data_IF_464373360586
#
_entry.id   IF_464373360586
#
_cell.length_a   1.000
_cell.length_b   1.000
_cell.length_c   1.000
_cell.angle_alpha   90.00
_cell.angle_beta   90.00
_cell.angle_gamma   90.00
#
_symmetry.space_group_name_H-M   'P 1'
#
loop_
_entity.id
_entity.type
_entity.pdbx_description
1 polymer ?
#
# COMPACT_ATOMS: atom_id res chain seq x y z
N UNK A 1 -0.74 -20.81 -22.05
CA UNK A 1 -1.13 -21.23 -20.86
C UNK A 1 -2.71 -20.65 -21.00
N UNK A 2 -3.59 -21.43 -21.05
CA UNK A 2 -5.21 -21.45 -20.92
C UNK A 2 -5.67 -21.85 -18.91
N UNK A 3 -6.38 -20.72 -18.66
CA UNK A 3 -6.87 -20.90 -17.13
C UNK A 3 -7.45 -22.43 -17.15
N UNK A 4 -8.36 -23.03 -18.52
CA UNK A 4 -9.21 -24.32 -18.35
C UNK A 4 -7.68 -25.35 -18.57
N UNK A 5 -6.52 -25.31 -18.85
CA UNK A 5 -5.34 -26.08 -18.81
C UNK A 5 -5.17 -26.33 -17.60
N UNK A 6 -5.37 -25.24 -16.61
CA UNK A 6 -4.99 -25.55 -15.59
C UNK A 6 -6.06 -26.01 -14.74
N UNK A 7 -7.31 -26.02 -14.86
CA UNK A 7 -8.06 -26.85 -14.54
C UNK A 7 -7.81 -28.25 -14.37
N UNK A 8 -7.77 -28.57 -16.04
CA UNK A 8 -7.48 -30.10 -16.12
C UNK A 8 -6.39 -30.75 -15.36
N UNK A 9 -5.39 -29.93 -14.92
CA UNK A 9 -4.23 -30.22 -14.54
C UNK A 9 -4.95 -30.74 -13.29
N UNK A 10 -5.45 -29.70 -11.95
CA UNK A 10 -6.09 -30.22 -10.87
C UNK A 10 -6.52 -31.09 -10.72
N UNK A 11 -7.84 -31.16 -11.56
CA UNK A 11 -8.71 -32.21 -12.09
C UNK A 11 -8.27 -34.03 -12.54
N UNK A 12 -7.29 -34.03 -12.83
CA UNK A 12 -6.36 -34.80 -12.66
C UNK A 12 -5.96 -35.63 -11.98
N UNK A 13 -5.03 -34.67 -11.26
CA UNK A 13 -4.39 -35.38 -9.94
C UNK A 13 -5.70 -35.37 -9.23
N UNK A 14 -6.88 -34.79 -8.71
CA UNK A 14 -7.82 -34.60 -7.73
C UNK A 14 -8.29 -36.57 -8.36
N UNK A 15 -8.46 -36.84 -10.01
CA UNK A 15 -8.78 -37.88 -9.54
C UNK A 15 -8.44 -39.63 -9.70
N UNK A 16 -6.80 -38.94 -10.08
CA UNK A 16 -5.83 -40.08 -10.38
C UNK A 16 -5.34 -40.58 -11.53
N UNK A 17 -6.61 -39.98 -12.32
CA UNK A 17 -6.75 -40.84 -13.42
C UNK A 17 -7.38 -39.92 -14.75
N UNK A 18 -6.69 -39.79 -16.34
CA UNK A 18 -7.07 -39.06 -17.49
C UNK A 18 -8.42 -39.41 -17.89
N UNK A 19 -8.76 -40.98 -17.69
CA UNK A 19 -10.64 -40.83 -18.40
C UNK A 19 -11.27 -40.72 -17.25
N UNK A 20 -11.25 -40.52 -15.66
CA UNK A 20 -12.19 -40.30 -15.26
C UNK A 20 -12.40 -38.46 -14.83
N UNK A 21 -10.93 -37.73 -15.07
CA UNK A 21 -11.01 -36.51 -14.92
C UNK A 21 -11.94 -35.97 -16.69
N UNK A 22 -11.87 -36.94 -17.27
CA UNK A 22 -12.41 -36.77 -19.34
C UNK A 22 -13.88 -36.80 -18.69
N UNK A 23 -14.01 -37.51 -18.11
CA UNK A 23 -15.52 -37.64 -17.75
C UNK A 23 -16.00 -36.69 -17.19
N UNK A 24 -15.64 -36.08 -16.10
CA UNK A 24 -16.01 -35.14 -15.59
C UNK A 24 -16.28 -33.92 -15.37
N UNK A 25 -15.04 -33.67 -16.79
CA UNK A 25 -14.66 -32.42 -17.37
C UNK A 25 -15.85 -32.11 -19.12
N UNK A 26 -16.47 -33.87 -18.96
CA UNK A 26 -17.18 -33.30 -20.04
C UNK A 26 -16.65 -33.47 -21.45
N UNK A 27 -15.12 -33.70 -21.42
CA UNK A 27 -14.53 -33.71 -22.78
C UNK A 27 -14.06 -35.04 -23.22
N UNK A 28 -13.49 -35.14 -23.95
CA UNK A 28 -12.55 -36.84 -24.49
C UNK A 28 -11.58 -36.78 -24.06
N UNK A 29 -10.98 -38.28 -23.93
CA UNK A 29 -9.68 -38.30 -22.87
C UNK A 29 -8.32 -37.88 -24.55
N UNK A 30 -8.75 -38.23 -25.33
CA UNK A 30 -7.53 -37.09 -26.44
C UNK A 30 -7.63 -35.79 -25.91
N UNK A 31 -8.30 -35.39 -26.22
CA UNK A 31 -8.60 -33.93 -25.88
C UNK A 31 -8.11 -33.54 -24.83
N UNK A 32 -8.51 -34.18 -23.66
CA UNK A 32 -7.58 -34.16 -22.52
C UNK A 32 -5.98 -34.26 -22.81
N UNK A 33 -5.71 -35.21 -22.81
CA UNK A 33 -4.05 -36.01 -23.26
C UNK A 33 -3.13 -34.70 -23.80
N UNK A 34 -4.18 -33.89 -25.05
CA UNK A 34 -3.77 -33.11 -25.79
C UNK A 34 -3.31 -31.85 -25.08
N UNK A 35 -4.57 -31.64 -24.60
CA UNK A 35 -3.96 -30.47 -23.55
C UNK A 35 -3.67 -30.19 -22.57
N UNK A 36 -2.79 -31.58 -21.97
CA UNK A 36 -1.59 -31.19 -21.21
C UNK A 36 -0.58 -31.29 -21.56
N UNK A 37 -0.61 -32.32 -23.10
CA UNK A 37 0.66 -31.86 -23.81
C UNK A 37 1.04 -30.60 -23.83
N UNK A 38 0.22 -29.99 -24.52
CA UNK A 38 0.69 -28.97 -25.41
C UNK A 38 1.07 -27.90 -24.09
N UNK A 39 0.50 -28.09 -22.75
CA UNK A 39 1.03 -27.08 -21.36
C UNK A 39 2.39 -27.28 -21.47
N UNK A 40 2.81 -28.59 -21.21
CA UNK A 40 3.91 -29.29 -20.68
C UNK A 40 4.61 -28.88 -21.88
N UNK A 41 4.47 -28.88 -23.24
CA UNK A 41 5.58 -27.97 -24.21
C UNK A 41 5.96 -26.59 -24.08
N UNK A 42 4.64 -25.76 -23.59
CA UNK A 42 4.95 -24.78 -23.83
C UNK A 42 5.46 -24.25 -22.26
N UNK A 43 5.45 -25.01 -21.50
CA UNK A 43 5.79 -24.79 -20.20
C UNK A 43 7.63 -25.13 -19.50
N UNK A 44 7.72 -26.03 -20.77
CA UNK A 44 9.29 -27.25 -20.71
C UNK A 44 9.34 -28.11 -20.13
N UNK A 45 7.91 -28.08 -19.28
CA UNK A 45 8.34 -29.25 -18.12
C UNK A 45 7.89 -30.55 -18.49
N UNK A 46 7.87 -31.59 -17.74
CA UNK A 46 7.07 -33.12 -17.98
C UNK A 46 5.98 -32.56 -16.51
N UNK A 47 4.98 -32.12 -16.60
CA UNK A 47 4.03 -32.43 -14.99
C UNK A 47 3.89 -34.01 -14.65
N UNK A 48 3.45 -34.53 -15.70
CA UNK A 48 2.78 -36.01 -15.29
C UNK A 48 4.34 -36.58 -15.82
N UNK A 49 4.19 -38.06 -15.10
CA UNK A 49 4.42 -39.54 -15.28
C UNK A 49 3.65 -40.45 -15.62
N UNK A 50 3.20 -40.57 -16.74
CA UNK A 50 2.68 -41.96 -16.96
C UNK A 50 3.01 -43.35 -16.82
N UNK A 51 2.47 -44.31 -16.40
CA UNK A 51 3.13 -45.51 -16.23
C UNK A 51 1.71 -46.71 -16.00
N UNK A 52 1.81 -47.79 -16.22
CA UNK A 52 0.42 -49.06 -16.14
C UNK A 52 -0.18 -48.57 -15.03
N UNK A 53 0.16 -48.50 -14.03
CA UNK A 53 -0.24 -48.30 -12.86
C UNK A 53 -1.68 -47.05 -12.21
N UNK A 54 -1.28 -45.71 -13.46
CA UNK A 54 -2.04 -44.41 -13.26
C UNK A 54 -1.05 -43.11 -13.57
N UNK A 55 -1.37 -42.32 -13.23
CA UNK A 55 -0.51 -40.92 -13.87
C UNK A 55 -0.01 -40.64 -12.19
N UNK A 56 1.02 -39.75 -12.48
CA UNK A 56 2.04 -39.24 -10.75
C UNK A 56 2.17 -37.92 -11.26
N UNK A 57 2.53 -37.39 -10.37
CA UNK A 57 3.29 -36.15 -10.49
C UNK A 57 4.74 -35.90 -10.65
N UNK A 58 5.40 -35.63 -11.57
CA UNK A 58 6.57 -35.03 -11.24
C UNK A 58 7.18 -34.18 -9.92
N UNK A 59 8.18 -33.91 -9.99
CA UNK A 59 8.75 -32.83 -9.00
C UNK A 59 8.22 -31.90 -9.46
N UNK A 60 8.43 -31.13 -10.52
CA UNK A 60 8.48 -29.65 -11.32
C UNK A 60 6.88 -29.73 -11.85
N UNK A 61 6.34 -30.98 -11.78
CA UNK A 61 4.37 -30.92 -11.76
C UNK A 61 3.44 -30.87 -10.55
N UNK A 62 4.36 -30.89 -9.24
CA UNK A 62 4.06 -30.58 -7.75
C UNK A 62 4.26 -29.05 -7.43
N UNK A 63 5.00 -28.74 -8.11
CA UNK A 63 5.76 -27.38 -7.62
C UNK A 63 4.15 -26.27 -8.22
N UNK A 64 4.59 -26.69 -9.93
CA UNK A 64 3.46 -26.05 -10.93
C UNK A 64 2.02 -26.23 -10.26
N UNK A 65 1.71 -27.38 -9.55
CA UNK A 65 0.52 -27.61 -9.63
C UNK A 65 -0.07 -26.70 -8.10
N UNK A 66 0.42 -26.46 -7.20
CA UNK A 66 0.92 -25.45 -6.66
C UNK A 66 0.13 -24.19 -6.50
N UNK A 67 1.41 -23.43 -7.78
CA UNK A 67 1.12 -22.49 -8.59
C UNK A 67 -0.41 -22.15 -9.10
N UNK A 68 -0.85 -23.08 -9.87
CA UNK A 68 -1.88 -23.33 -10.69
C UNK A 68 -3.36 -23.42 -10.08
N UNK A 69 -3.28 -23.84 -8.75
CA UNK A 69 -4.42 -24.22 -8.04
C UNK A 69 -4.61 -22.59 -7.27
N UNK A 70 -3.61 -22.01 -7.52
CA UNK A 70 -3.64 -20.70 -6.72
C UNK A 70 -4.23 -19.16 -7.98
N UNK A 71 -3.66 -19.30 -8.77
CA UNK A 71 -4.13 -18.94 -9.75
C UNK A 71 -5.78 -18.93 -10.37
N UNK A 72 -6.12 -20.47 -10.16
CA UNK A 72 -7.46 -21.16 -10.28
C UNK A 72 -8.51 -20.69 -9.23
N UNK A 73 -7.95 -20.33 -8.01
CA UNK A 73 -8.47 -19.72 -6.75
C UNK A 73 -8.69 -18.63 -7.27
N UNK A 74 -7.83 -17.49 -7.24
CA UNK A 74 -8.04 -16.20 -8.01
C UNK A 74 -8.87 -15.87 -9.02
N UNK A 75 -9.14 -16.55 -9.94
CA UNK A 75 -9.71 -16.68 -11.00
C UNK A 75 -11.64 -16.85 -10.14
N UNK A 76 -11.46 -17.82 -9.66
CA UNK A 76 -12.73 -17.96 -9.25
C UNK A 76 -13.52 -16.62 -8.26
N UNK A 77 -12.51 -16.16 -7.63
CA UNK A 77 -12.43 -14.72 -6.83
C UNK A 77 -13.16 -14.03 -7.33
N UNK A 78 -12.34 -13.70 -8.26
CA UNK A 78 -12.90 -12.94 -9.48
C UNK A 78 -14.04 -12.56 -10.39
N UNK A 79 -14.40 -14.06 -10.65
CA UNK A 79 -15.81 -14.46 -11.17
C UNK A 79 -17.00 -14.43 -9.93
N UNK A 80 -16.79 -14.84 -8.69
CA UNK A 80 -17.99 -14.92 -8.07
C UNK A 80 -17.79 -13.08 -7.65
N UNK A 81 -16.97 -12.30 -7.86
CA UNK A 81 -17.05 -11.11 -7.44
C UNK A 81 -18.32 -10.33 -8.30
N UNK A 82 -17.93 -10.62 -9.65
CA UNK A 82 -18.92 -9.92 -10.86
C UNK A 82 -20.21 -10.52 -11.29
N UNK A 83 -20.12 -12.14 -10.87
CA UNK A 83 -21.29 -13.04 -11.24
C UNK A 83 -22.23 -12.86 -10.58
N UNK A 84 -21.88 -12.94 -8.84
CA UNK A 84 -22.82 -12.86 -7.80
C UNK A 84 -23.20 -11.38 -7.49
N UNK A 85 -24.44 -10.66 -7.87
CA UNK A 85 -24.80 -9.34 -7.19
C UNK A 85 -24.90 -9.20 -5.81
N UNK A 86 -25.38 -10.32 -5.16
CA UNK A 86 -25.40 -10.54 -3.91
C UNK A 86 -24.29 -10.28 -3.05
N UNK A 87 -23.35 -10.44 -3.46
CA UNK A 87 -21.74 -9.65 -2.38
C UNK A 87 -21.23 -8.64 -2.84
N UNK A 88 -22.40 -7.51 -2.45
CA UNK A 88 -21.96 -5.64 -3.11
C UNK A 88 -20.68 -5.68 -1.68
N UNK A 89 -19.44 -5.48 -1.77
CA UNK A 89 -18.82 -5.08 -1.26
C UNK A 89 -18.17 -3.88 -1.44
N UNK A 90 -18.66 -2.83 -0.36
CA UNK A 90 -17.81 -1.75 -0.51
C UNK A 90 -16.47 -2.30 -0.62
N UNK A 91 -15.89 -1.50 -2.07
CA UNK A 91 -14.20 -1.39 -1.92
C UNK A 91 -13.51 -0.08 -2.31
N UNK A 92 -12.63 0.01 -1.30
CA UNK A 92 -12.03 1.24 -1.04
C UNK A 92 -10.85 1.14 -0.64
N UNK A 93 -9.58 1.62 -1.62
CA UNK A 93 -8.06 1.32 -0.94
C UNK A 93 -7.39 2.63 -0.91
N UNK A 94 -6.55 3.22 -0.41
CA UNK A 94 -5.86 4.35 0.09
C UNK A 94 -3.91 3.55 0.47
N UNK A 95 -3.68 4.64 -0.13
CA UNK A 95 -1.66 4.30 0.39
C UNK A 95 -1.42 5.46 0.35
N UNK A 96 -0.71 5.95 1.94
CA UNK A 96 -0.19 7.48 2.20
C UNK A 96 1.05 7.34 2.58
N UNK A 97 1.54 8.29 2.88
CA UNK A 97 2.62 8.70 3.86
C UNK A 97 2.07 8.48 5.13
N UNK A 98 3.03 8.52 5.73
CA UNK A 98 3.01 7.72 7.41
C UNK A 98 2.43 9.16 8.16
N UNK A 99 0.94 9.79 7.98
CA UNK A 99 0.34 10.22 8.76
C UNK A 99 -1.07 9.95 9.11
N UNK A 100 -0.59 10.89 10.43
CA UNK A 100 -2.16 9.93 11.57
C UNK A 100 -3.15 10.84 10.98
N UNK A 101 -3.36 11.91 10.26
CA UNK A 101 -4.61 12.20 10.19
C UNK A 101 -5.13 11.10 9.19
N UNK A 102 -4.86 11.27 8.03
CA UNK A 102 -5.20 10.07 7.14
C UNK A 102 -5.97 8.63 7.69
N UNK A 103 -4.90 8.59 8.67
CA UNK A 103 -5.71 6.99 9.74
C UNK A 103 -7.20 7.81 10.38
N UNK A 104 -7.26 8.99 10.48
CA UNK A 104 -8.35 9.32 11.70
C UNK A 104 -9.57 9.77 10.62
N UNK A 105 -8.97 10.12 8.83
CA UNK A 105 -9.95 10.22 8.24
C UNK A 105 -10.64 8.94 7.63
N UNK A 106 -10.04 7.84 7.33
CA UNK A 106 -10.72 6.19 7.27
C UNK A 106 -11.43 6.03 8.18
N UNK A 107 -11.21 6.27 9.55
CA UNK A 107 -11.47 5.76 10.67
C UNK A 107 -13.10 6.92 10.75
N UNK A 108 -13.07 7.88 10.71
CA UNK A 108 -14.17 8.89 10.06
C UNK A 108 -15.62 8.58 9.21
N UNK A 109 -14.32 7.88 7.76
CA UNK A 109 -15.30 7.36 7.01
C UNK A 109 -16.44 5.92 7.35
N UNK A 110 -15.09 5.26 8.22
CA UNK A 110 -15.97 4.02 8.37
C UNK A 110 -17.15 4.18 9.59
N UNK A 111 -16.78 4.87 10.70
CA UNK A 111 -17.94 5.41 11.74
C UNK A 111 -19.28 5.99 11.26
N UNK A 112 -19.32 6.93 10.15
CA UNK A 112 -20.03 7.81 9.46
C UNK A 112 -20.95 7.12 8.15
N UNK A 113 -20.59 6.16 8.12
CA UNK A 113 -21.04 4.93 6.64
C UNK A 113 -21.82 4.22 7.01
N UNK A 114 -22.90 3.82 6.38
CA UNK A 114 -23.81 2.36 6.74
C UNK A 114 -23.44 1.48 6.11
N UNK A 115 -22.36 1.38 6.01
CA UNK A 115 -21.76 -0.35 5.06
C UNK A 115 -22.39 -1.78 6.37
N UNK A 116 -22.67 -2.60 5.93
CA UNK A 116 -22.62 -3.47 6.39
C UNK A 116 -21.66 -4.64 5.61
N UNK A 117 -21.00 -4.42 4.43
CA UNK A 117 -20.26 -5.23 3.87
C UNK A 117 -19.36 -4.56 2.94
N UNK A 118 -18.18 -4.31 3.69
CA UNK A 118 -17.27 -4.00 3.47
C UNK A 118 -15.67 -4.57 3.05
N UNK A 119 -14.67 -4.08 2.09
CA UNK A 119 -13.34 -4.42 2.22
C UNK A 119 -12.62 -3.17 1.81
N UNK A 120 -12.33 -3.04 3.09
CA UNK A 120 -10.86 -1.76 2.49
C UNK A 120 -9.63 -2.08 3.06
N UNK A 121 -8.78 -0.94 2.02
CA UNK A 121 -7.45 -1.22 2.88
C UNK A 121 -7.01 0.04 3.08
N UNK A 122 -6.03 0.59 3.50
CA UNK A 122 -5.26 1.62 4.14
C UNK A 122 -3.82 0.72 4.41
N UNK A 123 -2.72 1.68 3.45
CA UNK A 123 -1.70 1.57 3.68
C UNK A 123 -0.84 2.60 3.75
N UNK A 124 0.05 2.13 4.83
CA UNK A 124 1.25 3.45 4.94
C UNK A 124 2.19 2.88 4.78
N UNK A 125 3.32 3.58 3.70
CA UNK A 125 3.95 2.95 2.53
C UNK A 125 5.10 4.31 2.10
N UNK A 126 5.95 4.00 1.99
CA UNK A 126 6.50 4.60 0.78
C UNK A 126 6.45 5.86 -0.18
N UNK A 127 7.04 6.42 -0.33
CA UNK A 127 6.61 7.43 -1.10
C UNK A 127 6.39 6.69 -2.74
N UNK A 128 7.47 6.09 -3.28
CA UNK A 128 7.77 5.71 -4.77
C UNK A 128 6.04 4.27 -4.66
N UNK A 129 6.46 3.43 -3.24
CA UNK A 129 5.16 2.63 -3.19
C UNK A 129 3.62 3.06 -3.86
N UNK A 130 3.20 4.76 -3.41
CA UNK A 130 2.09 4.91 -3.06
C UNK A 130 2.17 5.57 -4.47
N UNK A 131 2.70 6.03 -5.12
CA UNK A 131 2.82 6.50 -6.68
C UNK A 131 2.33 4.72 -7.21
N UNK A 132 3.24 3.92 -7.03
CA UNK A 132 3.21 2.40 -7.52
C UNK A 132 1.55 1.93 -7.80
N UNK A 133 1.41 2.13 -6.62
CA UNK A 133 0.30 1.21 -5.91
C UNK A 133 -1.16 2.29 -6.79
N UNK A 134 -1.27 3.33 -7.36
CA UNK A 134 -2.10 4.77 -7.55
C UNK A 134 -1.95 4.24 -9.29
N UNK A 135 -0.89 3.65 -9.69
CA UNK A 135 -0.42 3.71 -10.78
C UNK A 135 -1.21 2.34 -11.44
N UNK A 136 -1.18 1.30 -10.77
CA UNK A 136 -1.41 -0.01 -10.87
C UNK A 136 -3.03 -0.37 -10.58
N UNK A 137 -3.94 0.34 -9.75
CA UNK A 137 -5.15 0.54 -9.39
C UNK A 137 -5.39 -0.41 -8.47
N UNK A 138 -4.03 -0.71 -7.52
CA UNK A 138 -3.77 -0.90 -6.28
C UNK A 138 -4.36 -0.03 -4.95
N UNK A 139 -4.57 1.09 -5.43
CA UNK A 139 -5.00 2.22 -4.27
C UNK A 139 -5.88 3.28 -5.56
N UNK A 140 -7.12 3.67 -5.07
CA UNK A 140 -7.72 4.49 -5.67
C UNK A 140 -7.24 5.80 -5.63
N UNK A 141 -6.92 6.01 -4.25
CA UNK A 141 -6.29 7.94 -3.97
C UNK A 141 -4.72 6.96 -3.19
N UNK A 142 -3.71 8.02 -3.65
CA UNK A 142 -2.53 8.39 -2.83
C UNK A 142 -2.23 9.47 -1.90
N UNK A 143 -2.17 9.77 -0.58
CA UNK A 143 -1.67 10.64 -0.45
C UNK A 143 0.19 11.34 0.12
N UNK A 144 0.71 12.22 -0.86
CA UNK A 144 1.79 12.27 -0.52
C UNK A 144 1.90 14.02 -0.10
N UNK A 145 3.33 14.23 0.49
CA UNK A 145 3.81 15.78 -0.09
C UNK A 145 4.51 16.15 -1.15
N UNK A 146 4.63 17.68 -1.52
CA UNK A 146 5.44 18.29 -2.23
C UNK A 146 6.14 19.78 -1.30
N UNK A 147 7.26 20.16 -1.66
CA UNK A 147 7.88 21.40 -1.12
C UNK A 147 8.88 21.44 -2.24
N UNK A 148 9.27 22.40 -2.10
CA UNK A 148 10.50 23.28 -3.32
C UNK A 148 11.51 22.12 -3.43
N UNK A 149 11.64 21.12 -2.69
CA UNK A 149 13.10 19.98 -3.27
C UNK A 149 12.69 19.27 -3.68
N UNK A 150 11.64 18.54 -3.69
CA UNK A 150 11.25 17.14 -4.33
C UNK A 150 9.81 17.44 -5.66
N UNK A 151 8.75 18.69 -5.56
CA UNK A 151 8.43 19.03 -6.65
C UNK A 151 8.51 18.24 -8.02
N UNK A 152 9.38 18.74 -8.62
CA UNK A 152 9.84 18.68 -9.74
C UNK A 152 9.93 17.43 -10.11
N UNK A 153 10.76 16.68 -9.34
CA UNK A 153 10.59 15.07 -9.57
C UNK A 153 9.77 14.43 -9.45
N UNK A 154 8.80 14.36 -8.47
CA UNK A 154 7.89 14.09 -7.92
C UNK A 154 6.89 14.38 -9.24
N UNK A 155 6.33 15.45 -9.86
CA UNK A 155 5.75 15.66 -10.59
C UNK A 155 5.57 15.42 -12.29
N UNK A 156 7.06 15.13 -12.38
CA UNK A 156 7.54 14.36 -13.73
C UNK A 156 7.18 13.14 -13.48
N UNK A 157 7.15 12.50 -12.52
CA UNK A 157 7.20 10.88 -12.14
C UNK A 157 5.29 10.62 -12.16
N UNK A 158 4.81 11.65 -11.66
CA UNK A 158 3.56 11.21 -11.45
C UNK A 158 2.82 11.42 -13.08
N UNK A 159 3.54 12.47 -13.96
CA UNK A 159 3.03 12.40 -14.95
C UNK A 159 3.00 11.57 -15.75
N UNK A 160 4.56 10.69 -15.93
CA UNK A 160 4.96 9.87 -16.38
C UNK A 160 4.13 8.84 -16.79
N UNK A 161 3.39 8.66 -14.70
CA UNK A 161 2.62 7.63 -14.56
C UNK A 161 0.70 8.01 -14.79
N UNK A 162 0.52 8.67 -15.78
CA UNK A 162 -0.95 9.32 -15.81
C UNK A 162 -1.60 9.22 -14.40
N UNK A 163 -0.53 9.86 -13.46
CA UNK A 163 -1.53 10.49 -12.28
C UNK A 163 -1.43 12.09 -12.21
N UNK A 164 -2.50 12.06 -11.49
CA UNK A 164 -3.19 13.82 -11.00
C UNK A 164 -2.92 13.80 -9.36
N UNK A 165 -1.93 14.92 -9.47
CA UNK A 165 -1.84 15.68 -8.15
C UNK A 165 -3.20 17.10 -7.96
N UNK A 166 -3.32 16.78 -6.61
CA UNK A 166 -4.67 17.67 -6.34
C UNK A 166 -4.12 18.44 -5.01
N UNK A 167 -4.44 19.59 -4.66
CA UNK A 167 -4.07 20.38 -3.86
C UNK A 167 -5.11 20.06 -2.24
N UNK A 168 -4.49 19.51 -1.04
CA UNK A 168 -5.54 19.50 0.05
C UNK A 168 -5.44 20.54 0.69
N UNK A 169 -4.03 20.70 1.64
CA UNK A 169 -3.65 21.86 2.01
C UNK A 169 -2.07 22.05 2.06
N UNK A 170 -2.21 23.02 2.52
CA UNK A 170 -0.36 23.53 3.28
C UNK A 170 -0.32 23.53 4.74
N UNK A 171 0.90 23.22 5.32
CA UNK A 171 1.09 23.12 6.71
C UNK A 171 2.56 23.82 6.62
N UNK A 172 2.61 24.41 8.02
CA UNK A 172 3.98 24.75 8.39
C UNK A 172 4.92 23.55 8.69
N UNK A 173 5.98 23.42 8.47
CA UNK A 173 6.65 22.41 9.29
C UNK A 173 6.99 22.11 10.58
N UNK A 174 6.92 21.31 11.19
CA UNK A 174 6.89 21.46 12.53
C UNK A 174 7.92 19.94 12.75
N UNK A 175 8.25 19.96 14.66
CA UNK A 175 8.70 18.68 15.13
C UNK A 175 7.91 17.88 15.58
N UNK A 176 7.95 16.92 16.03
CA UNK A 176 7.38 15.78 16.66
C UNK A 176 8.29 15.26 17.66
N UNK A 177 8.55 15.29 19.20
CA UNK A 177 8.97 15.16 20.00
C UNK A 177 8.03 14.49 21.36
N UNK A 178 8.94 13.70 22.15
CA UNK A 178 8.05 13.31 23.83
C UNK A 178 7.54 14.53 24.23
N UNK A 179 7.06 14.56 25.22
CA UNK A 179 6.74 15.82 26.22
C UNK A 179 7.21 15.69 26.64
N UNK A 180 8.26 14.82 27.34
CA UNK A 180 9.51 15.01 28.53
C UNK A 180 10.91 15.28 27.59
N UNK A 181 10.79 15.42 26.37
CA UNK A 181 12.12 16.33 26.01
C UNK A 181 12.22 17.50 26.19
N UNK A 182 13.64 17.81 25.99
CA UNK A 182 13.64 19.59 26.78
C UNK A 182 13.08 20.56 25.41
N UNK A 183 13.36 19.97 24.01
CA UNK A 183 12.13 21.17 23.57
C UNK A 183 10.71 20.85 23.21
N UNK A 184 10.03 20.06 24.25
CA UNK A 184 8.78 20.10 24.46
C UNK A 184 8.10 21.26 24.91
N UNK A 185 8.62 22.25 25.64
CA UNK A 185 8.09 23.61 26.48
C UNK A 185 8.52 24.95 25.39
N UNK A 186 9.25 24.61 24.46
CA UNK A 186 9.81 25.50 23.68
C UNK A 186 8.07 26.32 22.73
N UNK A 187 8.11 26.90 22.16
CA UNK A 187 6.64 27.89 21.60
C UNK A 187 7.37 27.62 20.19
N UNK A 188 8.57 27.64 19.74
CA UNK A 188 9.12 27.80 18.54
C UNK A 188 10.60 27.01 18.58
N UNK A 189 10.92 26.17 17.92
CA UNK A 189 12.47 25.34 17.48
C UNK A 189 13.06 25.59 16.44
N UNK A 190 14.43 26.20 16.54
CA UNK A 190 15.13 26.25 15.26
C UNK A 190 16.04 25.16 15.46
N UNK A 191 16.79 24.97 13.97
CA UNK A 191 17.58 23.79 13.40
C UNK A 191 18.82 23.70 14.32
N UNK A 192 19.44 24.86 14.72
CA UNK A 192 20.52 24.34 15.59
C UNK A 192 20.16 23.91 17.16
N UNK A 193 18.49 23.81 17.71
CA UNK A 193 18.59 23.57 18.51
C UNK A 193 18.43 21.85 19.22
N UNK A 194 18.13 21.51 17.28
CA UNK A 194 18.22 19.96 16.97
C UNK A 194 19.27 19.06 17.16
N UNK A 195 20.57 19.63 17.30
CA UNK A 195 21.72 18.96 16.74
C UNK A 195 22.26 17.81 17.87
N UNK A 196 21.59 17.56 19.26
CA UNK A 196 21.97 17.37 20.39
C UNK A 196 21.12 16.15 20.31
N UNK A 197 19.86 15.79 19.30
CA UNK A 197 18.71 14.86 19.67
C UNK A 197 19.24 13.94 18.47
N UNK A 198 18.27 12.55 18.65
CA UNK A 198 18.56 11.86 17.46
C UNK A 198 17.17 12.13 16.63
N UNK A 199 17.63 12.28 14.96
CA UNK A 199 16.17 12.63 13.72
C UNK A 199 15.96 11.03 13.66
N UNK A 200 14.63 11.30 13.49
CA UNK A 200 14.19 10.02 13.40
C UNK A 200 13.46 10.14 11.82
N UNK A 201 13.69 9.40 11.00
CA UNK A 201 13.12 9.33 9.55
C UNK A 201 12.66 8.08 8.89
N UNK A 202 11.62 8.02 8.04
CA UNK A 202 11.34 6.54 7.32
C UNK A 202 11.74 6.30 6.53
N UNK A 203 12.13 4.77 5.98
CA UNK A 203 13.02 3.67 5.15
C UNK A 203 12.30 4.20 3.61
N UNK A 204 13.36 4.58 2.91
CA UNK A 204 12.80 4.45 1.25
C UNK A 204 13.10 3.13 0.57
N UNK A 205 13.50 2.49 1.16
CA UNK A 205 13.98 1.08 0.78
C UNK A 205 14.85 1.10 -0.60
N UNK A 206 14.79 0.53 -1.43
CA UNK A 206 15.39 0.10 -2.88
C UNK A 206 15.23 1.86 -3.31
N UNK A 207 14.34 2.50 -3.21
CA UNK A 207 14.31 3.62 -3.51
C UNK A 207 14.76 5.43 -2.91
N UNK A 208 15.89 5.07 -2.22
CA UNK A 208 16.54 5.70 -1.29
C UNK A 208 16.83 7.29 -1.59
N UNK A 209 16.58 7.77 -2.70
CA UNK A 209 16.89 9.14 -3.03
C UNK A 209 16.13 10.37 -1.72
N UNK A 210 16.72 11.26 -1.41
CA UNK A 210 16.34 12.41 -0.67
C UNK A 210 14.72 12.96 -1.00
N UNK A 211 14.72 12.72 -2.49
CA UNK A 211 13.40 13.55 -3.17
C UNK A 211 11.77 11.95 -2.79
N UNK A 212 12.42 11.15 -2.60
CA UNK A 212 11.31 10.41 -1.64
C UNK A 212 11.33 10.28 -0.30
N UNK A 213 11.94 10.89 0.35
CA UNK A 213 11.72 11.30 1.48
C UNK A 213 10.55 11.87 2.41
N UNK A 214 9.90 11.46 3.48
CA UNK A 214 8.48 11.62 4.26
C UNK A 214 8.57 12.99 4.72
N UNK A 215 9.92 13.33 4.91
CA UNK A 215 10.45 14.30 6.24
C UNK A 215 11.32 15.49 4.81
N UNK A 216 10.91 16.60 5.30
CA UNK A 216 11.92 17.72 4.65
C UNK A 216 13.14 17.52 5.13
N UNK A 217 13.93 18.39 4.83
CA UNK A 217 15.53 18.79 5.15
C UNK A 217 16.24 17.04 5.19
N UNK A 218 15.66 15.70 4.47
CA UNK A 218 16.25 14.51 4.77
C UNK A 218 18.05 14.60 4.39
N UNK A 219 17.99 15.68 3.46
CA UNK A 219 19.50 16.12 2.45
C UNK A 219 20.30 16.60 3.43
N UNK A 220 19.68 17.25 4.88
CA UNK A 220 20.78 17.90 5.51
C UNK A 220 21.60 16.76 6.52
N UNK A 221 22.75 17.23 6.65
CA UNK A 221 23.41 16.04 7.67
C UNK A 221 23.02 15.99 9.53
N UNK A 222 22.72 14.89 10.04
CA UNK A 222 22.12 14.97 11.28
C UNK A 222 23.28 13.70 12.06
N UNK A 223 23.63 14.48 12.82
CA UNK A 223 24.81 14.23 13.59
C UNK A 223 24.82 12.27 14.46
N UNK A 224 22.86 12.61 14.54
CA UNK A 224 22.49 10.75 15.44
C UNK A 224 21.39 10.85 13.66
N UNK A 225 21.46 9.61 13.38
CA UNK A 225 19.93 9.39 12.50
C UNK A 225 19.61 8.15 12.88
N UNK A 226 18.50 7.94 13.47
CA UNK A 226 17.92 6.35 12.84
C UNK A 226 16.59 6.27 12.06
N UNK A 227 16.65 5.37 11.08
CA UNK A 227 15.71 4.96 10.07
C UNK A 227 15.06 3.86 10.61
N UNK A 228 13.45 3.94 9.87
CA UNK A 228 12.27 3.01 10.97
C UNK A 228 11.92 2.53 9.28
N UNK A 229 10.80 1.56 9.67
CA UNK A 229 9.87 1.17 8.79
C UNK A 229 8.01 1.74 8.69
N UNK A 230 7.84 1.98 10.08
CA UNK A 230 6.78 2.20 10.83
C UNK A 230 6.78 2.83 11.54
N UNK A 231 5.09 3.70 11.37
CA UNK A 231 4.90 4.99 13.13
C UNK A 231 5.23 4.48 14.26
N UNK A 232 4.54 3.36 14.64
CA UNK A 232 4.59 2.66 16.12
C UNK A 232 6.16 2.90 16.69
N UNK A 233 6.94 1.92 16.08
CA UNK A 233 8.26 2.19 16.18
C UNK A 233 8.98 3.37 15.88
N UNK A 234 8.55 4.88 15.18
CA UNK A 234 9.08 5.95 15.27
C UNK A 234 8.56 6.68 16.64
N UNK A 235 7.30 6.67 17.00
CA UNK A 235 6.97 7.13 18.44
C UNK A 235 7.42 6.82 19.28
N UNK A 236 7.47 5.41 19.71
CA UNK A 236 8.67 4.76 20.88
C UNK A 236 9.76 5.04 20.58
N UNK A 237 10.57 5.26 19.58
CA UNK A 237 11.55 5.88 20.07
C UNK A 237 11.66 7.48 20.15
N UNK A 238 11.18 8.17 19.81
CA UNK A 238 10.96 9.66 20.08
C UNK A 238 10.39 9.56 21.58
N UNK A 239 9.77 8.83 21.73
CA UNK A 239 9.80 8.53 23.12
C UNK A 239 10.90 7.92 24.44
N UNK A 240 11.50 6.86 23.67
CA UNK A 240 12.12 6.08 24.51
C UNK A 240 13.92 6.91 24.15
N UNK A 241 13.94 7.57 23.80
CA UNK A 241 15.62 8.45 23.11
C UNK A 241 15.21 10.05 23.08
N UNK A 242 14.54 10.45 23.88
CA UNK A 242 14.34 12.14 23.65
C UNK A 242 14.25 12.57 21.90
N UNK A 243 14.38 11.71 20.50
CA UNK A 243 14.31 11.88 19.26
C UNK A 243 13.34 12.76 18.74
N UNK A 244 13.62 13.40 17.64
CA UNK A 244 12.83 14.20 16.90
C UNK A 244 12.28 14.00 15.55
N UNK A 245 11.36 14.12 15.07
CA UNK A 245 11.01 14.08 13.51
C UNK A 245 10.83 15.22 12.75
N UNK A 246 10.44 15.62 11.52
CA UNK A 246 10.18 16.51 10.95
C UNK A 246 8.64 16.43 10.48
N UNK A 247 7.61 17.00 10.60
CA UNK A 247 6.74 16.82 10.33
C UNK A 247 5.33 17.88 10.32
N UNK A 248 4.37 17.42 9.28
CA UNK A 248 2.82 18.40 9.36
C UNK A 248 2.65 19.15 10.30
N UNK A 249 3.04 18.85 11.43
CA UNK A 249 2.09 19.40 12.88
C UNK A 249 1.00 19.01 13.29
N UNK A 250 0.48 18.11 12.28
CA UNK A 250 -1.33 17.81 12.44
C UNK A 250 -0.57 16.62 13.62
N UNK A 251 -1.13 16.57 14.62
CA UNK A 251 -0.60 15.38 15.57
C UNK A 251 -2.55 15.12 15.86
N UNK A 252 -2.96 13.72 15.87
CA UNK A 252 -4.20 13.53 16.40
C UNK A 252 -3.84 12.66 17.61
N UNK A 253 -4.25 13.18 19.10
CA UNK A 253 -4.07 12.74 20.41
C UNK A 253 -5.24 12.11 20.23
N UNK A 254 -6.49 11.73 19.95
CA UNK A 254 -7.09 10.43 20.03
C UNK A 254 -6.61 9.27 19.40
N UNK A 255 -5.74 9.06 18.75
CA UNK A 255 -5.67 7.91 18.29
C UNK A 255 -3.63 7.68 18.79
N UNK A 256 -3.17 9.02 18.81
CA UNK A 256 -1.59 8.75 19.35
C UNK A 256 -1.18 8.91 20.95
N UNK A 257 -1.92 9.47 21.68
CA UNK A 257 -2.14 9.38 23.14
C UNK A 257 -1.69 10.95 22.93
N UNK A 258 -1.07 11.19 24.06
CA UNK A 258 -0.60 12.65 24.74
C UNK A 258 0.45 12.50 25.15
N UNK A 259 1.39 11.71 24.77
CA UNK A 259 3.01 11.67 24.84
C UNK A 259 3.98 12.32 24.29
N UNK A 260 3.24 12.81 22.93
CA UNK A 260 3.83 13.14 21.78
C UNK A 260 3.28 14.38 21.40
N UNK A 261 4.20 15.45 21.20
CA UNK A 261 3.78 16.94 21.43
C UNK A 261 4.53 17.58 19.47
N UNK A 262 3.83 18.60 19.25
CA UNK A 262 3.92 19.54 17.79
C UNK A 262 4.42 20.66 17.79
N UNK A 263 5.72 20.94 17.77
CA UNK A 263 6.03 21.96 17.99
C UNK A 263 6.49 22.99 16.41
N UNK A 264 6.18 23.85 16.37
CA UNK A 264 6.74 24.68 14.89
C UNK A 264 8.15 24.62 15.37
N UNK A 265 8.76 24.56 13.85
CA UNK A 265 10.12 24.45 13.26
C UNK A 265 10.08 25.98 12.63
N UNK A 266 11.18 26.79 13.19
CA UNK A 266 11.56 27.91 12.59
C UNK A 266 13.19 27.85 11.15
N UNK A 267 11.53 27.25 10.03
CA UNK A 267 11.81 27.14 8.94
C UNK A 267 11.16 27.94 7.93
N UNK A 268 11.43 27.87 6.56
CA UNK A 268 10.25 28.84 5.60
C UNK A 268 10.48 27.47 4.52
N UNK A 269 10.00 26.73 4.67
CA UNK A 269 9.52 25.41 3.52
C UNK A 269 8.27 24.87 3.56
N UNK A 270 7.49 25.37 3.35
CA UNK A 270 6.05 24.82 3.35
C UNK A 270 5.87 23.25 2.55
N UNK A 271 5.20 22.15 3.80
CA UNK A 271 4.86 20.98 3.19
C UNK A 271 3.37 21.39 2.56
N UNK A 272 3.43 20.98 1.47
CA UNK A 272 2.07 21.01 0.35
C UNK A 272 1.53 19.60 -0.21
N UNK A 273 0.27 19.20 1.10
CA UNK A 273 -0.41 17.73 0.83
C UNK A 273 -1.35 18.04 -0.56
N UNK A 274 -0.86 16.97 -0.83
CA UNK A 274 -1.78 16.94 -2.33
C UNK A 274 -2.47 14.83 -1.85
N UNK A 275 -3.19 14.74 -2.65
CA UNK A 275 -3.92 13.66 -2.92
C UNK A 275 -3.44 13.19 -4.91
N UNK A 276 -3.57 12.50 -5.02
CA UNK A 276 -2.72 11.65 -6.52
C UNK A 276 -4.22 10.60 -6.48
N UNK A 277 -4.58 10.46 -8.09
CA UNK A 277 -5.88 9.71 -8.58
C UNK A 277 -4.89 9.10 -10.24
N UNK A 278 -5.50 8.13 -10.49
CA UNK A 278 -5.19 7.63 -12.01
C UNK A 278 -6.11 8.54 -12.53
N UNK A 279 -5.62 9.75 -14.00
CA UNK A 279 -6.16 10.28 -14.76
C UNK A 279 -7.17 9.97 -15.29
N UNK A 280 -7.48 8.37 -15.74
CA UNK A 280 -8.51 7.43 -16.44
C UNK A 280 -9.45 7.21 -15.18
N UNK A 281 -9.32 7.27 -14.15
CA UNK A 281 -10.64 6.65 -12.92
C UNK A 281 -11.00 7.65 -12.64
N UNK A 282 -12.18 7.92 -12.66
CA UNK A 282 -13.08 8.97 -11.34
C UNK A 282 -13.06 7.99 -9.94
N UNK A 283 -13.28 9.12 -8.91
CA UNK A 283 -13.36 8.66 -7.74
C UNK A 283 -14.62 7.74 -7.23
N UNK A 284 -14.73 6.83 -6.11
CA UNK A 284 -15.98 6.51 -6.24
C UNK A 284 -16.44 7.33 -5.24
N UNK A 285 -17.71 6.97 -4.84
CA UNK A 285 -18.80 7.46 -3.68
C UNK A 285 -18.02 7.72 -2.24
N UNK A 286 -16.93 6.35 -2.10
CA UNK A 286 -15.80 6.49 -0.90
C UNK A 286 -14.66 7.32 -0.78
N UNK A 287 -14.43 7.44 -2.29
CA UNK A 287 -13.32 8.28 -2.48
C UNK A 287 -13.52 9.39 -2.23
N UNK A 288 -14.68 9.85 -2.77
CA UNK A 288 -15.00 11.23 -2.43
C UNK A 288 -15.41 11.82 -1.09
N UNK A 289 -16.37 10.54 -0.04
CA UNK A 289 -15.73 10.81 1.31
C UNK A 289 -15.20 11.35 1.74
N UNK A 290 -13.73 10.08 1.26
CA UNK A 290 -13.00 10.17 2.70
C UNK A 290 -12.00 11.51 2.09
N UNK A 291 -11.61 11.83 0.94
CA UNK A 291 -11.48 13.18 0.74
C UNK A 291 -12.48 14.27 1.20
N UNK A 292 -13.62 14.52 1.64
CA UNK A 292 -13.77 15.42 2.82
C UNK A 292 -13.99 15.10 3.87
N UNK A 293 -13.61 14.25 4.39
CA UNK A 293 -13.54 13.40 6.23
C UNK A 293 -11.90 13.83 6.43
N UNK A 294 -11.01 13.81 5.31
CA UNK A 294 -9.46 14.15 5.11
C UNK A 294 -9.19 15.92 5.40
N UNK A 295 -10.36 16.25 4.61
CA UNK A 295 -10.04 17.92 4.71
C UNK A 295 -10.89 18.33 6.35
N UNK A 296 -12.05 17.83 6.54
CA UNK A 296 -12.78 18.25 7.86
C UNK A 296 -11.28 17.86 9.17
N UNK A 297 -10.42 16.57 9.10
CA UNK A 297 -9.55 16.80 10.01
C UNK A 297 -8.68 17.39 10.40
N UNK A 298 -8.18 18.74 9.04
CA UNK A 298 -6.99 19.09 8.87
C UNK A 298 -7.82 20.85 9.35
N UNK A 299 -9.08 20.46 9.64
CA UNK A 299 -9.70 22.02 9.69
C UNK A 299 -9.85 21.92 11.66
N UNK A 300 -9.96 20.70 12.23
CA UNK A 300 -9.79 21.30 13.30
C UNK A 300 -8.60 21.28 14.47
N UNK A 301 -7.36 21.11 13.75
CA UNK A 301 -5.97 20.96 14.51
C UNK A 301 -5.73 22.98 14.02
N UNK A 302 -6.57 23.51 14.04
CA UNK A 302 -6.27 25.38 13.87
C UNK A 302 -6.49 25.72 15.35
#
# INVERSE_FOLDING_TARGET
>A
MRIQQLHYIIKIVETGSMNEASKQLFITQPSLSNAVRDLEKEMGIDIFIRNPKGITLTKDGMEFLSYARQVVEQTQLLEERYKNPVANRELFSVSSQHYAFVVEAFVSLLKKSDMEKYELFLRETRTWEIIDDVKNFRSEIGVLFLNGYNRDVLSKMLDDSHLKATHLFTAQPHIFVSKTNPLANKEVVKLEDLDDFPYLSYDQGTHNSFYFSEEILSQEHHKKSIVVSDRATLFNLLIGLDGYTIATGILNSNLNGDNIVSIPLDIDDPIELVYIQHEKASLSKMGEKFIEYLLEEVQFDK
#
